data_IF_647561885869
#
_entry.id   IF_647561885869
#
_cell.length_a   1.000
_cell.length_b   1.000
_cell.length_c   1.000
_cell.angle_alpha   90.00
_cell.angle_beta   90.00
_cell.angle_gamma   90.00
#
_symmetry.space_group_name_H-M   'P 1'
#
loop_
_entity.id
_entity.type
_entity.pdbx_description
1 polymer ?
#
# COMPACT_ATOMS: atom_id res chain seq x y z
N UNK A 1 -22.90 5.79 -4.76
CA UNK A 1 -23.62 5.78 -5.80
C UNK A 1 -22.75 6.80 -7.22
N UNK A 2 -21.62 6.72 -7.08
CA UNK A 2 -20.38 7.00 -8.24
C UNK A 2 -19.35 5.75 -8.99
N UNK A 3 -20.13 4.36 -8.47
CA UNK A 3 -18.64 3.36 -8.87
C UNK A 3 -19.37 2.87 -10.39
N UNK A 4 -20.20 3.05 -10.85
CA UNK A 4 -21.51 2.65 -11.88
C UNK A 4 -20.94 3.57 -13.23
N UNK A 5 -21.00 4.86 -12.64
CA UNK A 5 -21.11 5.98 -13.83
C UNK A 5 -19.44 5.83 -13.93
N UNK A 6 -18.31 5.77 -13.54
CA UNK A 6 -16.95 5.98 -13.15
C UNK A 6 -17.02 4.26 -14.09
N UNK A 7 -17.03 3.30 -13.95
CA UNK A 7 -16.74 2.04 -14.77
C UNK A 7 -17.19 1.95 -16.16
N UNK A 8 -18.36 2.67 -16.17
CA UNK A 8 -18.50 3.00 -17.61
C UNK A 8 -17.95 4.02 -18.82
N UNK A 9 -17.32 5.07 -18.56
CA UNK A 9 -16.59 6.20 -18.35
C UNK A 9 -15.27 5.37 -18.74
N UNK A 10 -14.86 4.80 -17.84
CA UNK A 10 -13.75 4.10 -17.99
C UNK A 10 -13.07 3.38 -18.95
N UNK A 11 -14.62 2.13 -19.50
CA UNK A 11 -14.37 1.37 -20.43
C UNK A 11 -14.44 1.97 -22.11
N UNK A 12 -14.92 3.17 -22.21
CA UNK A 12 -14.84 3.91 -23.06
C UNK A 12 -13.71 4.40 -23.53
N UNK A 13 -12.64 4.94 -22.27
CA UNK A 13 -11.66 5.55 -22.15
C UNK A 13 -10.19 4.56 -22.40
N UNK A 14 -11.05 3.52 -21.98
CA UNK A 14 -9.50 2.04 -22.54
C UNK A 14 -10.10 1.81 -23.81
N UNK A 15 -11.04 2.32 -24.66
CA UNK A 15 -11.28 1.40 -26.17
C UNK A 15 -10.62 2.61 -26.86
N UNK A 16 -10.44 4.10 -26.54
CA UNK A 16 -10.05 5.19 -27.29
C UNK A 16 -8.62 5.13 -26.71
N UNK A 17 -7.94 4.67 -25.76
CA UNK A 17 -6.40 4.40 -25.58
C UNK A 17 -6.31 3.25 -26.35
N UNK A 18 -6.72 2.44 -26.49
CA UNK A 18 -6.12 0.63 -27.78
C UNK A 18 -6.23 1.86 -28.83
N UNK A 19 -7.51 2.42 -29.16
CA UNK A 19 -7.65 2.51 -30.88
C UNK A 19 -6.15 4.06 -30.89
N UNK A 20 -6.37 4.98 -29.82
CA UNK A 20 -4.93 5.59 -29.94
C UNK A 20 -3.19 4.87 -29.95
N UNK A 21 -3.38 4.05 -29.38
CA UNK A 21 -2.53 2.73 -29.33
C UNK A 21 -1.99 2.52 -30.68
N UNK A 22 -3.09 1.66 -31.60
CA UNK A 22 -2.69 1.28 -32.32
C UNK A 22 -2.40 1.97 -34.16
N UNK A 23 -3.10 3.28 -34.01
CA UNK A 23 -3.01 4.27 -34.64
C UNK A 23 -1.46 4.64 -34.21
N UNK A 24 -1.29 4.86 -33.41
CA UNK A 24 0.40 5.27 -33.42
C UNK A 24 1.57 3.96 -33.93
N UNK A 25 1.21 2.66 -33.38
CA UNK A 25 2.33 1.87 -33.94
C UNK A 25 2.18 1.85 -35.75
N UNK A 26 1.04 2.19 -35.99
CA UNK A 26 0.37 2.39 -37.70
C UNK A 26 1.18 3.12 -38.17
N UNK A 27 1.28 4.28 -37.58
CA UNK A 27 1.91 5.76 -37.76
C UNK A 27 0.98 6.70 -38.90
N UNK A 28 -0.27 6.22 -38.09
CA UNK A 28 -1.77 7.39 -38.64
C UNK A 28 -1.11 8.94 -38.25
N UNK A 29 -1.31 10.01 -39.26
CA UNK A 29 -1.83 11.28 -38.92
C UNK A 29 -2.82 11.57 -38.31
N UNK A 30 -3.60 10.36 -38.28
CA UNK A 30 -5.39 10.88 -37.95
C UNK A 30 -5.34 11.75 -36.24
N UNK A 31 -4.51 11.50 -35.59
CA UNK A 31 -4.27 12.02 -34.38
C UNK A 31 -3.84 12.81 -34.11
N UNK A 32 -4.06 14.14 -33.28
CA UNK A 32 -3.40 15.52 -33.05
C UNK A 32 -2.38 14.97 -31.99
N UNK A 33 -1.24 15.65 -32.64
CA UNK A 33 -0.09 15.62 -31.57
C UNK A 33 -0.17 15.48 -30.06
N UNK A 34 -0.95 15.97 -29.84
CA UNK A 34 -1.18 16.40 -28.27
C UNK A 34 -1.75 15.15 -27.82
N UNK A 35 -2.33 14.11 -28.41
CA UNK A 35 -3.12 13.25 -28.06
C UNK A 35 -1.84 12.00 -27.91
N UNK A 36 -0.90 11.82 -28.60
CA UNK A 36 0.06 10.86 -27.86
C UNK A 36 0.71 10.62 -26.91
N UNK A 37 0.35 11.63 -25.85
CA UNK A 37 0.75 10.63 -24.63
C UNK A 37 -0.40 9.71 -24.24
N UNK A 38 -1.30 9.82 -24.94
CA UNK A 38 -2.44 9.09 -24.12
C UNK A 38 -2.25 7.41 -24.76
N UNK A 39 -1.22 6.87 -25.73
CA UNK A 39 -1.31 5.68 -26.46
C UNK A 39 -0.28 5.08 -25.26
N UNK A 40 1.04 5.99 -24.70
CA UNK A 40 1.31 5.48 -23.81
C UNK A 40 1.49 4.86 -22.57
N UNK A 41 1.94 4.05 -21.74
CA UNK A 41 1.81 3.67 -20.50
C UNK A 41 2.25 4.64 -19.83
N UNK A 42 1.91 4.87 -18.50
CA UNK A 42 2.83 6.05 -17.42
C UNK A 42 4.22 5.29 -16.73
N UNK A 43 4.50 5.89 -17.10
CA UNK A 43 6.16 5.49 -16.10
C UNK A 43 6.48 6.22 -15.30
N UNK A 44 6.66 5.96 -14.09
CA UNK A 44 6.94 6.77 -12.54
C UNK A 44 8.02 6.99 -13.01
N UNK A 45 8.80 8.04 -12.81
CA UNK A 45 10.26 7.89 -12.40
C UNK A 45 11.21 8.20 -11.48
N UNK A 46 12.20 7.91 -11.38
CA UNK A 46 13.31 7.73 -9.71
C UNK A 46 12.28 8.75 -8.76
N UNK A 47 12.29 8.47 -7.62
CA UNK A 47 11.83 9.43 -6.78
C UNK A 47 13.22 10.29 -6.26
N UNK A 48 13.25 11.72 -6.31
CA UNK A 48 14.02 12.85 -5.60
C UNK A 48 13.95 13.42 -4.65
N UNK A 49 15.02 13.48 -3.69
CA UNK A 49 14.32 14.75 -2.70
C UNK A 49 16.17 15.49 -2.44
N UNK A 50 15.59 16.78 -1.55
CA UNK A 50 16.60 17.45 -1.16
C UNK A 50 16.33 18.04 0.61
N UNK A 51 17.31 17.88 0.97
CA UNK A 51 17.36 18.39 2.35
C UNK A 51 18.57 19.60 3.10
N UNK A 52 17.94 20.77 3.69
CA UNK A 52 18.70 21.71 4.17
C UNK A 52 18.39 21.41 5.68
N UNK A 53 20.03 20.78 6.01
CA UNK A 53 20.38 20.87 7.73
C UNK A 53 21.20 21.50 8.03
N UNK A 54 20.70 22.35 9.10
CA UNK A 54 21.55 23.53 10.10
C UNK A 54 22.83 22.97 10.44
N UNK A 55 23.84 23.81 10.11
CA UNK A 55 25.27 23.20 10.66
C UNK A 55 25.12 22.97 12.48
N UNK A 56 25.70 21.94 12.75
CA UNK A 56 25.63 22.24 14.01
C UNK A 56 26.78 22.33 14.82
N UNK A 57 27.31 22.69 16.13
CA UNK A 57 28.35 23.07 16.51
C UNK A 57 29.44 21.95 17.05
N UNK A 58 30.94 21.66 16.34
CA UNK A 58 31.12 19.95 16.85
C UNK A 58 31.46 19.92 18.45
N UNK A 59 31.25 20.88 18.95
CA UNK A 59 31.24 20.40 20.55
C UNK A 59 30.05 19.56 20.90
N UNK A 60 28.88 20.12 20.01
CA UNK A 60 27.71 19.43 20.49
C UNK A 60 27.69 18.06 19.82
N UNK A 61 27.79 16.72 20.15
CA UNK A 61 28.07 15.37 19.96
C UNK A 61 26.27 14.80 19.28
N UNK A 62 25.14 14.97 20.27
CA UNK A 62 24.38 14.44 19.98
C UNK A 62 22.78 15.66 19.86
N UNK A 63 22.99 16.83 20.88
CA UNK A 63 21.72 17.69 20.64
C UNK A 63 22.04 18.43 19.31
N UNK A 64 20.23 18.30 18.59
CA UNK A 64 20.37 19.02 16.98
C UNK A 64 21.16 18.34 16.43
N UNK A 65 21.66 17.54 16.44
CA UNK A 65 22.62 16.47 15.16
C UNK A 65 21.46 15.54 14.64
N UNK A 66 21.41 15.04 13.34
CA UNK A 66 21.03 14.17 12.37
C UNK A 66 21.28 13.07 12.59
N UNK A 67 21.25 12.49 13.75
CA UNK A 67 21.59 10.65 14.02
C UNK A 67 20.56 9.92 13.49
N UNK A 68 21.61 8.56 13.22
CA UNK A 68 20.37 7.24 12.63
C UNK A 68 19.53 6.83 13.71
N UNK A 69 18.56 6.85 13.54
CA UNK A 69 17.56 6.04 14.63
C UNK A 69 18.33 4.95 14.95
N UNK A 70 18.32 4.88 16.19
CA UNK A 70 19.20 3.72 17.02
C UNK A 70 18.95 2.11 16.76
N UNK A 71 18.08 1.78 16.62
CA UNK A 71 17.32 0.71 16.19
C UNK A 71 17.12 0.79 14.50
N UNK A 72 17.62 1.12 14.05
CA UNK A 72 17.65 1.31 12.49
C UNK A 72 18.50 0.10 11.65
N UNK A 73 19.52 -0.14 12.24
CA UNK A 73 20.18 -1.44 11.76
C UNK A 73 19.56 -2.64 12.14
N UNK A 74 19.21 -2.91 13.29
CA UNK A 74 18.50 -3.68 14.22
C UNK A 74 17.01 -4.08 12.48
N UNK A 75 16.52 -3.00 12.83
CA UNK A 75 15.39 -2.88 11.69
C UNK A 75 15.87 -3.75 10.35
N UNK A 76 16.71 -2.98 9.26
CA UNK A 76 17.52 -3.42 7.57
C UNK A 76 18.10 -4.76 8.32
N UNK A 77 18.06 -5.45 9.27
CA UNK A 77 19.08 -6.91 9.20
C UNK A 77 17.64 -7.79 9.88
N UNK A 78 16.27 -7.70 9.96
CA UNK A 78 15.46 -8.02 10.89
C UNK A 78 15.96 -8.69 12.44
N UNK A 79 16.74 -8.23 13.27
CA UNK A 79 17.18 -8.46 14.36
C UNK A 79 15.97 -7.81 15.11
N UNK A 80 15.26 -6.72 14.98
CA UNK A 80 14.79 -5.77 15.79
C UNK A 80 13.65 -7.13 16.22
N UNK A 81 13.07 -7.03 17.13
CA UNK A 81 12.35 -8.04 18.11
C UNK A 81 10.97 -7.16 18.26
N UNK A 82 9.87 -7.75 17.13
CA UNK A 82 8.41 -7.40 17.77
C UNK A 82 7.52 -8.22 18.34
N UNK A 83 6.42 -7.92 18.82
CA UNK A 83 5.63 -8.73 19.77
C UNK A 83 5.31 -10.31 19.33
N UNK A 84 5.24 -10.16 17.94
CA UNK A 84 5.23 -11.46 17.14
C UNK A 84 6.25 -12.16 17.16
N UNK A 85 7.15 -12.04 17.18
CA UNK A 85 8.84 -12.59 17.42
C UNK A 85 8.85 -13.46 18.23
N UNK A 86 8.51 -12.61 19.58
CA UNK A 86 8.75 -13.59 20.23
C UNK A 86 8.31 -14.92 20.59
N UNK A 87 9.49 -16.08 20.96
CA UNK A 87 8.77 -17.14 21.01
C UNK A 87 7.79 -17.81 21.82
N UNK A 88 7.05 -18.40 21.39
CA UNK A 88 5.81 -18.93 22.06
C UNK A 88 6.23 -20.05 23.34
N UNK A 89 5.61 -19.82 24.24
CA UNK A 89 6.19 -20.56 25.35
C UNK A 89 5.59 -22.07 25.64
N UNK A 90 5.79 -22.93 26.21
CA UNK A 90 5.16 -24.36 26.08
C UNK A 90 3.51 -23.96 26.53
N UNK A 91 2.80 -24.48 26.29
CA UNK A 91 1.26 -24.74 26.41
C UNK A 91 1.04 -22.80 26.31
N UNK A 92 1.09 -21.78 25.53
CA UNK A 92 0.50 -21.03 24.75
C UNK A 92 -0.88 -21.31 24.32
N UNK A 93 -1.79 -20.38 24.59
CA UNK A 93 -2.82 -19.98 23.73
C UNK A 93 -2.83 -19.41 22.73
N UNK A 94 -3.65 -19.05 21.87
CA UNK A 94 -3.74 -18.50 20.86
C UNK A 94 -5.69 -17.98 20.89
N UNK A 95 -5.94 -16.83 20.96
CA UNK A 95 -7.38 -15.91 20.77
C UNK A 95 -7.51 -15.52 19.56
N UNK A 96 -9.04 -15.67 18.81
CA UNK A 96 -9.19 -14.75 17.64
C UNK A 96 -10.71 -14.32 18.14
N UNK A 97 -10.86 -13.15 17.46
CA UNK A 97 -11.82 -12.35 17.50
C UNK A 97 -13.52 -13.14 16.55
N UNK A 98 -14.41 -13.24 17.53
CA UNK A 98 -15.76 -13.09 16.20
C UNK A 98 -16.59 -11.81 16.25
N UNK A 99 -16.17 -10.79 15.03
CA UNK A 99 -16.96 -9.89 14.87
C UNK A 99 -18.15 -9.95 14.44
N UNK A 100 -18.95 -8.70 14.78
CA UNK A 100 -20.34 -8.42 14.08
C UNK A 100 -20.59 -8.22 12.77
N UNK A 101 -21.54 -9.11 12.05
CA UNK A 101 -21.51 -8.99 10.40
C UNK A 101 -22.35 -7.83 10.24
N UNK A 102 -23.09 -7.32 11.27
CA UNK A 102 -23.88 -5.75 11.34
C UNK A 102 -23.82 -5.13 11.82
N UNK A 103 -23.14 -4.01 11.27
CA UNK A 103 -23.31 -2.88 11.14
C UNK A 103 -24.22 -1.90 12.68
N UNK A 104 -25.43 -2.16 12.78
CA UNK A 104 -26.44 -1.89 14.05
C UNK A 104 -27.45 -3.02 14.00
N UNK A 105 -26.88 -3.72 15.26
CA UNK A 105 -27.96 -4.95 15.66
C UNK A 105 -27.88 -5.17 17.20
N UNK A 106 -29.04 -5.65 17.66
CA UNK A 106 -28.70 -6.08 18.70
C UNK A 106 -29.07 -7.75 19.04
N UNK A 107 -27.86 -7.97 19.78
CA UNK A 107 -27.50 -9.51 19.91
C UNK A 107 -28.83 -10.15 20.85
N UNK A 108 -29.48 -11.06 19.73
CA UNK A 108 -30.45 -11.77 20.74
C UNK A 108 -30.46 -13.10 21.08
N UNK A 109 -28.94 -13.96 20.55
CA UNK A 109 -28.57 -14.79 21.01
C UNK A 109 -27.04 -15.57 20.64
N UNK A 110 -26.51 -15.90 21.16
CA UNK A 110 -24.85 -16.47 21.09
C UNK A 110 -24.66 -18.06 20.88
N UNK A 111 -24.44 -18.67 19.61
CA UNK A 111 -24.53 -20.33 19.79
C UNK A 111 -22.60 -20.54 19.12
N UNK A 112 -22.35 -21.34 19.64
CA UNK A 112 -21.19 -22.10 19.62
C UNK A 112 -21.16 -23.13 18.17
N UNK A 113 -20.29 -22.77 17.43
CA UNK A 113 -20.56 -23.92 16.23
C UNK A 113 -19.24 -24.55 16.90
N UNK A 114 -18.83 -25.98 16.73
CA UNK A 114 -18.49 -27.24 16.72
C UNK A 114 -17.12 -27.83 16.04
N UNK A 115 -17.44 -26.67 14.79
CA UNK A 115 -16.43 -26.63 13.84
C UNK A 115 -15.25 -25.81 13.88
N UNK A 116 -14.83 -25.21 14.66
CA UNK A 116 -13.51 -24.15 14.98
C UNK A 116 -12.79 -24.68 13.31
N UNK A 117 -12.99 -24.04 12.23
CA UNK A 117 -12.40 -23.96 10.72
C UNK A 117 -10.78 -23.53 11.51
N UNK A 118 -9.95 -24.34 10.73
CA UNK A 118 -8.83 -24.55 11.10
C UNK A 118 -8.04 -22.86 10.18
N UNK A 119 -7.64 -21.49 10.78
CA UNK A 119 -7.68 -20.51 10.25
C UNK A 119 -6.36 -19.95 10.70
N UNK A 120 -5.59 -20.98 11.10
CA UNK A 120 -4.30 -20.60 11.58
C UNK A 120 -3.42 -21.68 10.68
N UNK A 121 -2.67 -20.59 9.66
CA UNK A 121 -1.23 -21.72 8.78
C UNK A 121 -0.57 -20.63 9.00
#
# INVERSE_FOLDING_TARGET
MIVIPFRRTLIQSFLFKFYTYVCCELRQTTIDATDNSMAYPYRRPISHAQQTIPECPQSQKVVGTSLLHQSGYLQATGEATYVDDIPSLTNTLHAAFVLSTKPNARIKHLGMKSEISPLIR
#
